data_IF_348912342587
#
_entry.id   IF_348912342587
#
_cell.length_a   1.000
_cell.length_b   1.000
_cell.length_c   1.000
_cell.angle_alpha   90.00
_cell.angle_beta   90.00
_cell.angle_gamma   90.00
#
_symmetry.space_group_name_H-M   'P 1'
#
loop_
_entity.id
_entity.type
_entity.pdbx_description
1 polymer ?
#
# COMPACT_ATOMS: atom_id res chain seq x y z
N UNK A 1 15.70 -6.07 -21.34
CA UNK A 1 15.27 -4.53 -21.44
C UNK A 1 15.09 -4.39 -20.18
N UNK A 2 15.77 -3.00 -19.61
CA UNK A 2 15.97 -2.16 -18.77
C UNK A 2 15.08 -0.80 -18.37
N UNK A 3 14.59 -1.17 -17.38
CA UNK A 3 13.31 -0.13 -16.88
C UNK A 3 13.68 0.95 -15.79
N UNK A 4 13.10 2.38 -15.32
CA UNK A 4 13.33 2.79 -14.55
C UNK A 4 11.99 3.30 -13.75
N UNK A 5 11.68 3.31 -12.79
CA UNK A 5 10.25 3.17 -12.05
C UNK A 5 10.44 3.88 -10.88
N UNK A 6 9.32 4.82 -11.14
CA UNK A 6 9.05 5.34 -9.77
C UNK A 6 8.22 5.18 -8.87
N UNK A 7 8.03 4.65 -8.15
CA UNK A 7 6.94 4.03 -7.00
C UNK A 7 6.92 4.44 -5.53
N UNK A 8 5.27 4.80 -4.97
CA UNK A 8 5.32 4.72 -3.74
C UNK A 8 4.99 3.16 -2.94
N UNK A 9 5.37 3.74 -1.82
CA UNK A 9 5.35 2.19 -0.78
C UNK A 9 4.70 0.85 -1.05
N UNK A 10 3.24 0.87 -1.64
CA UNK A 10 2.46 0.13 -2.08
C UNK A 10 2.63 -0.45 -3.01
N UNK A 11 3.15 0.45 -4.50
CA UNK A 11 4.14 0.11 -5.97
C UNK A 11 5.18 -0.89 -5.45
N UNK A 12 6.06 -0.68 -4.83
CA UNK A 12 7.20 -1.21 -4.28
C UNK A 12 7.04 -2.62 -3.55
N UNK A 13 5.94 -2.56 -2.54
CA UNK A 13 5.83 -3.61 -2.28
C UNK A 13 4.97 -4.75 -3.16
N UNK A 14 4.29 -4.44 -4.01
CA UNK A 14 3.75 -5.24 -4.84
C UNK A 14 4.44 -5.87 -5.81
N UNK A 15 6.01 -4.73 -6.29
CA UNK A 15 6.82 -5.31 -7.12
C UNK A 15 7.45 -6.26 -6.48
N UNK A 16 7.78 -6.23 -5.36
CA UNK A 16 8.15 -7.04 -4.22
C UNK A 16 7.61 -8.85 -4.48
N UNK A 17 6.15 -8.61 -4.24
CA UNK A 17 5.12 -9.58 -4.28
C UNK A 17 5.68 -10.67 -5.30
N UNK A 18 5.55 -9.27 -6.55
CA UNK A 18 5.43 -10.14 -8.11
C UNK A 18 6.70 -10.88 -8.56
N UNK A 19 8.00 -10.33 -7.83
CA UNK A 19 8.97 -11.14 -7.73
C UNK A 19 9.38 -12.15 -7.24
N UNK A 20 8.86 -12.36 -5.79
CA UNK A 20 8.69 -13.59 -5.36
C UNK A 20 8.11 -14.80 -5.97
N UNK A 21 7.00 -14.47 -6.86
CA UNK A 21 6.45 -15.00 -7.68
C UNK A 21 6.93 -15.28 -9.02
N UNK A 22 7.74 -15.17 -9.60
CA UNK A 22 8.66 -14.96 -10.42
C UNK A 22 8.17 -13.83 -12.11
N UNK A 23 7.25 -13.14 -11.76
CA UNK A 23 6.63 -12.71 -12.94
C UNK A 23 7.40 -11.04 -12.48
N UNK A 24 8.21 -10.52 -11.37
CA UNK A 24 8.97 -9.53 -11.82
C UNK A 24 10.82 -9.92 -12.02
N UNK A 25 11.64 -9.51 -12.66
CA UNK A 25 13.19 -9.52 -12.58
C UNK A 25 13.09 -8.40 -11.72
N UNK A 26 13.86 -8.02 -10.49
CA UNK A 26 14.44 -6.72 -9.65
C UNK A 26 15.65 -6.53 -10.73
N UNK A 27 16.72 -7.58 -11.44
CA UNK A 27 17.32 -7.28 -12.14
C UNK A 27 17.06 -6.21 -13.48
N UNK A 28 16.28 -6.44 -13.73
CA UNK A 28 15.76 -5.53 -14.71
C UNK A 28 14.78 -4.12 -14.75
N UNK A 29 15.25 -3.90 -13.34
CA UNK A 29 14.37 -2.48 -12.79
C UNK A 29 15.10 -2.02 -11.64
N UNK A 30 15.23 -0.55 -12.06
CA UNK A 30 15.68 0.52 -11.05
C UNK A 30 14.83 1.80 -10.51
N UNK A 31 14.27 1.30 -9.29
CA UNK A 31 13.04 2.12 -8.42
C UNK A 31 13.94 2.90 -7.94
N UNK A 32 13.23 4.29 -8.30
CA UNK A 32 12.88 5.47 -7.56
C UNK A 32 11.43 5.45 -6.05
N UNK A 33 12.36 5.13 -5.16
CA UNK A 33 10.71 5.31 -4.04
C UNK A 33 10.34 6.77 -3.66
N UNK A 34 9.34 6.86 -3.48
CA UNK A 34 8.89 8.65 -2.58
C UNK A 34 8.36 8.08 -1.83
N UNK A 35 8.71 9.10 -0.75
CA UNK A 35 8.12 8.93 0.76
C UNK A 35 6.71 9.69 0.44
N UNK A 36 5.89 8.68 0.70
CA UNK A 36 4.17 9.02 0.93
C UNK A 36 3.72 9.03 2.77
N UNK A 37 2.79 10.03 2.58
CA UNK A 37 1.87 10.29 3.64
C UNK A 37 0.48 9.40 3.66
N UNK A 38 0.43 9.32 2.25
CA UNK A 38 -1.21 8.54 1.84
C UNK A 38 -1.22 9.73 0.24
N UNK A 39 -2.70 9.72 -0.48
CA UNK A 39 -2.79 9.49 -1.47
C UNK A 39 -4.40 10.11 -1.39
N UNK A 40 -4.95 10.95 -2.22
CA UNK A 40 -6.89 11.55 -1.86
C UNK A 40 -7.16 10.98 -3.36
N UNK A 41 -8.49 10.50 -3.23
CA UNK A 41 -8.56 10.47 -4.59
C UNK A 41 -9.49 11.47 -5.75
N UNK A 42 -9.11 11.32 -6.93
CA UNK A 42 -9.29 12.81 -7.34
C UNK A 42 -10.73 13.03 -7.05
N UNK A 43 -11.61 12.46 -7.39
CA UNK A 43 -12.82 12.46 -7.12
C UNK A 43 -13.34 13.30 -5.93
N UNK A 44 -12.82 12.43 -5.19
CA UNK A 44 -13.00 13.09 -3.59
C UNK A 44 -12.25 14.53 -3.04
N UNK A 45 -10.93 14.62 -3.98
CA UNK A 45 -10.49 15.89 -3.81
C UNK A 45 -11.15 17.29 -4.20
N UNK A 46 -12.02 16.97 -5.83
CA UNK A 46 -12.35 17.81 -6.56
C UNK A 46 -13.63 18.30 -5.66
N UNK A 47 -14.67 17.23 -4.94
CA UNK A 47 -15.47 17.40 -4.00
C UNK A 47 -15.48 18.50 -2.75
N UNK A 48 -13.90 17.72 -2.62
CA UNK A 48 -13.52 18.17 -1.07
C UNK A 48 -13.21 20.13 -1.02
N UNK A 49 -12.16 20.70 -2.57
CA UNK A 49 -11.60 21.90 -2.83
C UNK A 49 -12.82 22.66 -2.70
N UNK A 50 -14.23 22.18 -3.84
CA UNK A 50 -15.46 22.87 -3.55
C UNK A 50 -16.24 23.20 -2.93
N UNK A 51 -16.32 22.20 -1.77
CA UNK A 51 -17.21 22.23 -0.84
C UNK A 51 -16.22 22.77 0.04
N UNK A 52 -15.11 22.81 0.72
CA UNK A 52 -14.16 23.40 2.13
C UNK A 52 -13.53 24.52 1.59
N UNK A 53 -12.91 24.67 0.49
CA UNK A 53 -11.90 25.79 0.17
C UNK A 53 -13.43 27.36 -0.22
N UNK A 54 -14.49 26.38 -1.09
CA UNK A 54 -14.75 27.26 -1.44
C UNK A 54 -14.76 27.98 -3.22
N UNK A 55 -13.55 26.87 -3.79
CA UNK A 55 -12.63 27.11 -4.93
C UNK A 55 -13.14 26.17 -6.00
N UNK A 56 -13.47 26.69 -7.29
CA UNK A 56 -13.68 26.22 -8.38
C UNK A 56 -12.38 24.88 -8.88
N UNK A 57 -12.32 23.45 -8.29
CA UNK A 57 -11.56 22.26 -8.52
C UNK A 57 -10.30 22.72 -9.85
N UNK A 58 -11.16 23.07 -11.09
CA UNK A 58 -10.16 23.74 -12.36
C UNK A 58 -9.09 24.12 -12.65
N UNK A 59 -9.60 25.31 -11.09
CA UNK A 59 -8.55 26.97 -10.88
C UNK A 59 -7.29 26.38 -10.20
N UNK A 60 -7.01 25.16 -9.72
CA UNK A 60 -5.87 24.83 -8.67
C UNK A 60 -4.55 23.98 -9.79
N UNK A 61 -3.84 24.88 -9.00
CA UNK A 61 -2.50 24.45 -10.11
C UNK A 61 -1.67 23.70 -9.38
N UNK A 62 -1.27 23.92 -8.27
CA UNK A 62 -0.86 23.29 -7.19
C UNK A 62 -1.11 22.41 -5.69
N UNK A 63 -1.75 21.38 -5.33
CA UNK A 63 -2.12 20.69 -4.43
C UNK A 63 -0.33 20.20 -3.31
N UNK A 64 -0.77 20.58 -1.84
CA UNK A 64 0.43 19.95 -0.99
C UNK A 64 -0.16 19.94 0.21
N UNK A 65 0.32 18.82 1.01
CA UNK A 65 0.15 17.91 2.14
C UNK A 65 1.61 18.71 2.73
N UNK A 66 1.11 19.30 3.67
CA UNK A 66 2.26 19.91 4.45
C UNK A 66 1.73 19.80 5.97
N UNK A 67 2.73 19.25 7.10
CA UNK A 67 2.72 19.80 8.64
C UNK A 67 0.98 19.03 9.10
N UNK A 68 0.34 17.94 8.44
CA UNK A 68 -1.18 17.48 8.51
C UNK A 68 -2.27 18.49 8.07
N UNK A 69 -1.43 19.40 7.13
CA UNK A 69 -2.71 20.66 6.63
C UNK A 69 -2.65 20.49 4.86
N UNK A 70 -3.78 20.13 4.35
CA UNK A 70 -4.02 20.11 2.79
C UNK A 70 -4.26 21.20 2.52
N UNK A 71 -3.41 21.85 1.62
CA UNK A 71 -3.00 23.35 1.12
C UNK A 71 -2.91 23.46 -0.54
N UNK A 72 -3.87 24.22 -0.96
CA UNK A 72 -4.42 24.33 -2.29
C UNK A 72 -3.58 25.69 -2.79
N UNK A 73 -3.21 25.79 -3.93
CA UNK A 73 -2.94 26.91 -4.75
C UNK A 73 -3.55 27.11 -6.17
N UNK A 74 -4.11 28.11 -6.45
CA UNK A 74 -4.70 28.61 -6.94
C UNK A 74 -3.58 29.80 -7.97
N UNK A 75 -4.42 30.21 -9.20
CA UNK A 75 -3.62 31.23 -10.09
C UNK A 75 -3.56 33.18 -9.09
N UNK A 76 -4.60 33.00 -8.37
CA UNK A 76 -4.95 34.11 -7.54
C UNK A 76 -3.95 34.36 -6.16
N UNK A 77 -3.77 32.97 -5.95
CA UNK A 77 -2.93 32.91 -4.48
C UNK A 77 -2.96 31.35 -3.75
N UNK A 78 -2.16 31.60 -2.82
CA UNK A 78 -2.45 30.55 -1.89
C UNK A 78 -3.70 30.68 -0.88
N UNK A 79 -4.42 29.41 -1.18
CA UNK A 79 -5.34 29.61 0.14
C UNK A 79 -4.87 28.64 0.99
N UNK A 80 -5.54 29.15 2.49
CA UNK A 80 -5.05 28.52 3.72
C UNK A 80 -5.48 27.03 4.03
N UNK A 81 -4.87 26.50 4.34
CA UNK A 81 -4.38 24.91 4.47
C UNK A 81 -5.68 24.68 5.84
N UNK A 82 -6.53 23.43 5.80
CA UNK A 82 -6.92 22.89 6.37
C UNK A 82 -6.43 21.49 6.72
N UNK A 83 -7.10 21.12 7.87
CA UNK A 83 -6.53 20.20 9.07
C UNK A 83 -7.03 19.11 8.36
N UNK A 84 -6.02 17.70 7.92
CA UNK A 84 -6.47 16.53 7.73
C UNK A 84 -6.77 15.64 7.97
N UNK A 85 -6.83 15.77 9.26
CA UNK A 85 -7.48 15.25 10.59
C UNK A 85 -9.45 15.41 10.78
N UNK A 86 -8.84 16.39 10.74
CA UNK A 86 -10.76 17.08 10.47
C UNK A 86 -11.79 17.30 9.00
N UNK A 87 -10.61 17.14 8.01
CA UNK A 87 -10.83 16.21 6.67
C UNK A 87 -11.47 14.89 6.49
N UNK A 88 -10.30 14.28 6.97
CA UNK A 88 -10.93 13.00 7.49
C UNK A 88 -12.19 12.07 8.17
N UNK A 89 -12.34 13.37 9.11
CA UNK A 89 -13.71 13.00 10.03
C UNK A 89 -14.90 13.47 9.08
N UNK A 90 -14.39 13.98 8.17
CA UNK A 90 -15.33 14.85 7.56
C UNK A 90 -15.71 14.04 6.15
N UNK A 91 -15.43 12.63 6.36
CA UNK A 91 -15.39 11.41 4.97
C UNK A 91 -14.66 12.13 3.66
N UNK A 92 -13.59 13.28 3.29
CA UNK A 92 -12.75 13.78 3.31
C UNK A 92 -10.85 13.11 2.90
N UNK A 93 -10.43 13.46 2.29
CA UNK A 93 -8.86 13.37 3.00
C UNK A 93 -8.67 11.70 2.06
N UNK A 94 -7.86 11.50 2.93
CA UNK A 94 -6.82 10.23 2.38
C UNK A 94 -7.72 8.97 1.91
N UNK A 95 -7.24 8.26 0.90
CA UNK A 95 -8.01 6.87 0.66
C UNK A 95 -8.10 6.26 1.72
N UNK A 96 -8.97 5.23 2.20
CA UNK A 96 -9.21 4.71 3.48
C UNK A 96 -8.13 3.35 3.77
N UNK A 97 -7.50 2.91 2.43
CA UNK A 97 -6.26 1.98 2.43
C UNK A 97 -4.99 2.80 3.00
N UNK A 98 -4.75 3.90 2.71
CA UNK A 98 -3.46 4.73 2.76
C UNK A 98 -3.46 5.06 4.23
N UNK A 99 -4.56 5.52 4.77
CA UNK A 99 -5.04 5.74 6.58
C UNK A 99 -4.47 4.86 7.34
N UNK A 100 -4.16 3.35 6.85
CA UNK A 100 -3.51 2.03 7.29
C UNK A 100 -2.30 1.86 6.93
N UNK A 101 -1.50 2.63 6.32
CA UNK A 101 -0.47 2.37 5.75
C UNK A 101 1.02 2.09 6.86
N UNK A 102 1.75 1.42 6.43
CA UNK A 102 3.18 1.70 7.24
C UNK A 102 4.39 0.98 6.70
N UNK A 103 4.50 1.47 5.14
CA UNK A 103 5.03 2.08 4.54
C UNK A 103 5.26 2.93 3.57
N UNK A 104 5.53 3.46 4.60
CA UNK A 104 6.11 5.33 4.23
C UNK A 104 7.05 5.95 3.74
N UNK A 105 8.43 5.07 3.52
CA UNK A 105 9.84 5.42 2.95
C UNK A 105 10.00 4.19 2.33
N UNK A 106 9.98 4.01 1.04
CA UNK A 106 10.10 2.68 0.57
C UNK A 106 11.64 2.79 0.31
N UNK A 107 12.41 2.05 1.51
CA UNK A 107 13.56 1.69 1.45
C UNK A 107 14.36 0.76 0.32
N UNK A 108 13.06 -0.40 0.46
CA UNK A 108 13.33 -1.10 -0.56
C UNK A 108 13.64 -0.89 -1.98
N UNK A 109 13.52 0.50 -2.65
CA UNK A 109 13.78 0.82 -3.80
C UNK A 109 15.13 0.99 -3.78
N UNK A 110 16.03 1.20 -4.77
CA UNK A 110 17.05 1.28 -5.12
C UNK A 110 17.35 2.97 -4.64
N UNK A 111 16.68 4.30 -4.60
CA UNK A 111 16.83 5.11 -3.99
C UNK A 111 15.23 6.16 -3.31
N UNK A 112 15.66 6.01 -2.15
CA UNK A 112 14.54 6.45 -1.37
C UNK A 112 14.41 8.08 -1.13
N UNK A 113 13.71 8.43 -2.25
CA UNK A 113 13.34 10.07 -2.42
C UNK A 113 12.38 11.02 -1.76
N UNK A 114 12.48 12.04 -1.45
CA UNK A 114 11.01 12.98 -1.08
C UNK A 114 11.43 14.34 -0.24
N UNK A 115 10.65 15.04 0.47
CA UNK A 115 10.78 16.34 0.73
C UNK A 115 10.81 16.42 1.98
N UNK A 116 10.49 15.07 2.89
CA UNK A 116 10.54 15.04 4.40
C UNK A 116 12.12 14.68 4.87
N UNK A 117 12.80 16.25 5.78
CA UNK A 117 14.46 16.49 6.07
C UNK A 117 14.65 17.36 4.93
N UNK A 118 13.84 18.06 4.55
CA UNK A 118 14.77 18.82 3.51
C UNK A 118 14.37 20.17 4.16
N UNK A 119 15.01 21.18 4.55
CA UNK A 119 15.01 21.90 5.70
C UNK A 119 15.55 23.53 5.23
N UNK A 120 15.19 24.56 5.27
CA UNK A 120 16.03 26.60 5.58
C UNK A 120 15.84 26.66 4.24
N UNK A 121 16.37 26.93 3.25
CA UNK A 121 16.09 28.04 1.47
C UNK A 121 16.33 26.70 0.84
N UNK A 122 16.08 25.38 1.16
CA UNK A 122 16.29 24.39 0.08
C UNK A 122 14.72 23.67 0.20
N UNK A 123 13.97 24.07 1.39
CA UNK A 123 12.77 23.66 1.57
C UNK A 123 11.98 23.68 0.38
N UNK A 124 11.45 22.86 -0.71
CA UNK A 124 10.60 22.80 -1.65
C UNK A 124 11.68 23.02 -3.04
N UNK A 125 13.05 22.66 -2.76
CA UNK A 125 13.33 23.51 -3.90
C UNK A 125 14.42 22.18 -4.04
N UNK A 126 14.89 21.14 -3.17
CA UNK A 126 15.53 20.08 -3.48
C UNK A 126 14.80 19.00 -2.96
N UNK A 127 15.38 17.95 -3.39
CA UNK A 127 14.85 16.22 -2.58
C UNK A 127 15.95 15.90 -1.59
N UNK A 128 15.37 15.06 -0.72
CA UNK A 128 15.87 14.30 0.18
C UNK A 128 16.37 12.82 -0.37
N UNK A 129 17.46 12.39 -0.94
CA UNK A 129 17.68 11.22 -0.97
C UNK A 129 18.50 10.31 -0.04
N UNK A 130 17.72 8.66 -0.12
CA UNK A 130 18.88 7.74 0.73
C UNK A 130 18.97 7.13 -0.43
N UNK A 131 20.51 6.71 -0.09
CA UNK A 131 20.72 5.51 -1.66
C UNK A 131 20.69 4.38 -0.63
N UNK A 132 19.80 3.43 -1.24
CA UNK A 132 19.32 1.88 -0.71
C UNK A 132 19.87 0.89 -1.17
N UNK A 133 20.23 1.09 -2.62
CA UNK A 133 21.51 -0.08 -2.92
C UNK A 133 22.65 0.54 -3.90
N UNK A 134 23.31 -0.41 -4.40
CA UNK A 134 24.58 -0.50 -5.26
C UNK A 134 23.98 0.50 -6.68
N UNK A 135 23.14 0.09 -7.35
CA UNK A 135 22.32 0.32 -8.30
C UNK A 135 22.19 1.80 -8.21
N UNK A 136 21.17 2.43 -7.37
CA UNK A 136 21.05 3.73 -7.16
C UNK A 136 22.12 4.26 -6.68
N UNK A 137 23.46 4.14 -5.91
CA UNK A 137 24.87 4.55 -5.68
C UNK A 137 25.18 4.73 -7.32
N UNK A 138 25.31 4.05 -8.04
CA UNK A 138 25.94 4.19 -9.63
C UNK A 138 24.96 5.36 -10.38
N UNK A 139 23.35 5.23 -10.33
CA UNK A 139 22.65 6.14 -10.69
C UNK A 139 23.19 7.59 -10.47
N UNK A 140 23.20 7.96 -9.06
CA UNK A 140 23.18 9.11 -8.76
C UNK A 140 24.36 9.57 -8.50
N UNK A 141 26.06 8.97 -9.01
CA UNK A 141 26.37 9.29 -8.75
C UNK A 141 27.12 9.35 -10.12
N UNK A 142 26.48 8.82 -11.53
CA UNK A 142 26.39 8.97 -12.84
C UNK A 142 25.46 10.31 -13.10
N UNK A 143 24.66 10.50 -12.72
CA UNK A 143 24.18 11.83 -12.21
C UNK A 143 24.23 13.06 -12.77
N UNK A 144 25.15 13.10 -11.07
CA UNK A 144 25.70 13.84 -10.61
C UNK A 144 27.52 14.40 -11.61
N UNK A 145 27.99 12.96 -12.05
CA UNK A 145 28.93 13.44 -12.59
C UNK A 145 28.62 13.90 -13.81
N UNK A 146 27.42 13.63 -15.14
CA UNK A 146 26.77 13.83 -16.22
C UNK A 146 26.57 15.33 -16.26
N UNK A 147 26.55 16.15 -14.45
CA UNK A 147 26.29 17.45 -13.94
C UNK A 147 24.31 17.76 -14.50
N UNK A 148 23.49 16.57 -14.42
CA UNK A 148 22.41 16.66 -14.19
C UNK A 148 21.53 17.12 -13.11
N UNK A 149 22.17 17.00 -12.08
CA UNK A 149 21.94 17.19 -10.85
C UNK A 149 23.11 17.91 -10.05
N UNK A 150 22.97 18.68 -8.85
CA UNK A 150 23.84 18.78 -7.70
C UNK A 150 23.40 18.39 -7.02
N UNK A 151 24.53 17.79 -6.14
CA UNK A 151 24.60 16.88 -4.58
C UNK A 151 25.54 17.61 -3.62
N UNK A 152 24.86 17.39 -2.40
CA UNK A 152 25.25 17.80 -1.00
C UNK A 152 25.35 17.17 -0.16
N UNK A 153 25.86 16.76 1.31
CA UNK A 153 25.61 15.77 2.13
C UNK A 153 24.04 16.47 2.94
N UNK A 154 23.24 15.48 3.54
CA UNK A 154 22.56 15.44 4.12
C UNK A 154 22.43 16.18 5.30
N UNK A 155 21.73 17.03 5.27
CA UNK A 155 21.65 18.19 6.92
C UNK A 155 21.29 16.75 7.88
N UNK A 156 22.74 17.13 8.81
CA UNK A 156 21.80 15.97 10.11
C UNK A 156 20.68 16.51 10.94
N UNK A 157 20.28 17.69 10.95
CA UNK A 157 18.89 18.03 11.36
C UNK A 157 17.72 17.50 10.10
N UNK A 158 18.09 17.73 9.34
CA UNK A 158 17.17 17.29 8.16
C UNK A 158 17.18 15.43 8.35
N UNK A 159 17.99 14.62 8.56
CA UNK A 159 18.20 13.35 8.80
C UNK A 159 17.34 13.37 9.87
N UNK A 160 17.51 14.17 11.21
CA UNK A 160 16.56 13.87 12.27
C UNK A 160 14.67 13.76 12.43
N UNK A 161 14.56 15.16 11.77
CA UNK A 161 13.25 15.60 11.05
C UNK A 161 12.80 14.39 10.13
N UNK A 162 13.16 13.88 9.45
CA UNK A 162 12.82 13.20 8.52
C UNK A 162 12.41 11.58 9.44
N UNK A 163 13.23 10.97 10.15
CA UNK A 163 13.09 10.24 11.11
C UNK A 163 11.61 10.58 11.85
N UNK A 164 11.29 11.69 12.67
CA UNK A 164 10.37 12.49 13.09
C UNK A 164 8.88 12.03 12.26
N UNK A 165 9.10 12.62 11.07
CA UNK A 165 7.66 12.75 10.13
C UNK A 165 7.47 11.30 10.24
N UNK A 166 8.18 10.44 9.34
CA UNK A 166 8.11 8.87 9.25
C UNK A 166 7.17 8.36 10.42
N UNK A 167 8.01 8.74 12.09
CA UNK A 167 7.78 7.87 13.13
C UNK A 167 6.23 8.59 13.73
N UNK A 168 5.54 9.97 13.08
CA UNK A 168 4.44 10.67 13.13
C UNK A 168 3.80 10.13 12.23
N UNK A 169 4.16 9.71 11.28
CA UNK A 169 3.08 8.81 10.01
C UNK A 169 2.60 7.09 10.26
N UNK A 170 3.83 7.04 11.07
CA UNK A 170 3.83 5.45 11.33
C UNK A 170 2.64 5.48 12.89
N UNK A 171 2.83 5.73 13.40
CA UNK A 171 1.56 6.36 14.83
C UNK A 171 0.45 6.02 14.34
N UNK A 172 0.11 7.35 13.29
CA UNK A 172 -1.04 7.82 12.55
C UNK A 172 -1.55 6.24 12.17
N UNK A 173 -1.05 5.74 11.41
CA UNK A 173 -1.17 4.25 10.73
C UNK A 173 -1.93 3.03 12.03
N UNK A 174 -1.49 3.29 12.97
CA UNK A 174 -1.46 2.38 13.95
C UNK A 174 -2.73 2.43 14.83
N UNK A 175 -2.84 3.99 14.79
CA UNK A 175 -4.20 4.21 15.48
C UNK A 175 -5.42 3.85 14.27
N UNK A 176 -4.70 4.22 13.32
CA UNK A 176 -5.89 3.69 11.83
C UNK A 176 -6.48 2.56 11.85
N UNK A 177 -5.16 1.48 11.85
CA UNK A 177 -5.27 -0.06 12.10
C UNK A 177 -5.84 -0.66 13.33
N UNK A 178 -5.97 0.18 14.09
CA UNK A 178 -6.64 -0.25 15.30
C UNK A 178 -7.90 0.13 15.57
N UNK A 179 -9.01 1.63 15.09
CA UNK A 179 -10.20 1.64 14.85
C UNK A 179 -10.44 0.88 13.87
N UNK A 180 -10.04 0.76 12.81
CA UNK A 180 -10.69 -0.07 11.66
C UNK A 180 -10.67 -1.07 11.81
N UNK A 181 -9.96 -2.01 12.67
CA UNK A 181 -9.86 -3.44 12.54
C UNK A 181 -10.60 -4.00 13.85
N UNK A 182 -10.94 -2.96 14.88
CA UNK A 182 -12.12 -3.43 16.21
C UNK A 182 -13.34 -3.22 15.21
N UNK A 183 -13.44 -1.97 15.06
CA UNK A 183 -14.68 -1.99 14.03
C UNK A 183 -15.31 -3.24 13.55
N UNK A 184 -14.41 -4.28 13.05
CA UNK A 184 -14.71 -5.05 12.30
C UNK A 184 -15.22 -6.28 13.20
N UNK A 185 -15.09 -6.01 14.43
CA UNK A 185 -15.26 -7.07 15.41
C UNK A 185 -14.47 -8.47 14.88
N UNK A 186 -14.85 -9.69 15.88
CA UNK A 186 -13.80 -10.54 16.06
C UNK A 186 -15.07 -12.20 15.68
N UNK A 187 -14.18 -13.29 14.79
CA UNK A 187 -14.81 -14.46 14.66
C UNK A 187 -16.04 -14.16 13.94
N UNK A 188 -17.07 -14.39 14.34
CA UNK A 188 -18.82 -14.76 13.56
C UNK A 188 -18.77 -13.12 13.28
N UNK A 189 -18.82 -12.03 14.11
CA UNK A 189 -19.42 -11.11 14.06
C UNK A 189 -18.43 -10.41 12.74
N UNK A 190 -16.78 -10.55 12.89
CA UNK A 190 -16.41 -9.98 11.87
C UNK A 190 -16.75 -10.87 10.49
N UNK A 191 -16.94 -12.00 10.55
CA UNK A 191 -17.55 -12.85 9.40
C UNK A 191 -18.81 -12.40 9.00
N UNK A 192 -19.78 -12.02 9.53
CA UNK A 192 -21.14 -11.72 9.37
C UNK A 192 -20.99 -10.22 8.77
N UNK A 193 -20.23 -9.11 9.28
CA UNK A 193 -19.85 -7.55 8.69
C UNK A 193 -19.58 -8.11 6.64
N UNK A 194 -18.15 -8.55 7.23
CA UNK A 194 -17.62 -9.02 5.74
C UNK A 194 -18.87 -9.62 4.48
N UNK A 195 -19.82 -10.41 5.01
CA UNK A 195 -21.11 -11.24 4.16
C UNK A 195 -22.09 -10.24 4.02
N UNK A 196 -22.25 -9.10 4.79
CA UNK A 196 -22.79 -8.29 4.90
C UNK A 196 -22.35 -7.23 3.60
N UNK A 197 -21.46 -6.60 3.84
CA UNK A 197 -20.89 -5.77 2.96
C UNK A 197 -20.66 -6.55 1.33
N UNK A 198 -19.93 -8.19 1.80
CA UNK A 198 -20.07 -8.35 -0.19
C UNK A 198 -21.47 -8.89 -0.79
N UNK A 199 -22.63 -9.21 -0.25
CA UNK A 199 -23.73 -9.32 -0.72
C UNK A 199 -24.05 -8.61 -1.78
N UNK A 200 -23.64 -7.13 -1.48
CA UNK A 200 -23.93 -6.08 -2.78
C UNK A 200 -22.89 -6.33 -3.59
N UNK A 201 -21.89 -7.21 -3.58
CA UNK A 201 -21.14 -7.76 -5.04
C UNK A 201 -22.09 -8.36 -6.73
N UNK A 202 -21.64 -7.67 -7.60
CA UNK A 202 -22.24 -8.14 -8.50
C UNK A 202 -21.09 -8.59 -9.45
N UNK A 203 -19.87 -9.18 -9.26
CA UNK A 203 -18.89 -9.97 -9.35
C UNK A 203 -18.33 -9.14 -11.07
N UNK A 204 -18.25 -8.23 -11.10
CA UNK A 204 -17.51 -7.23 -11.84
C UNK A 204 -15.93 -7.61 -12.13
N UNK A 205 -15.16 -8.59 -11.21
CA UNK A 205 -13.86 -8.70 -11.45
C UNK A 205 -12.59 -7.31 -11.18
N UNK A 206 -13.34 -6.00 -10.46
CA UNK A 206 -12.39 -5.17 -10.53
C UNK A 206 -11.20 -5.32 -9.71
N UNK A 207 -11.86 -6.31 -8.59
CA UNK A 207 -10.99 -6.56 -7.06
C UNK A 207 -9.84 -7.20 -7.67
N UNK A 208 -10.01 -8.31 -8.40
CA UNK A 208 -8.73 -8.80 -8.68
C UNK A 208 -8.07 -8.63 -10.14
N UNK A 209 -8.77 -8.14 -11.26
CA UNK A 209 -8.00 -7.41 -12.22
C UNK A 209 -7.27 -6.63 -11.68
N UNK A 210 -7.82 -5.24 -10.84
CA UNK A 210 -6.26 -4.28 -10.71
C UNK A 210 -5.82 -4.52 -9.10
N UNK A 211 -5.71 -6.14 -8.99
CA UNK A 211 -4.86 -6.32 -7.88
C UNK A 211 -3.36 -6.88 -8.20
N UNK A 212 -2.41 -6.07 -8.22
CA UNK A 212 -0.94 -6.37 -8.38
C UNK A 212 -0.29 -7.72 -7.97
N UNK A 213 -1.00 -8.57 -7.10
CA UNK A 213 -0.68 -9.98 -6.56
C UNK A 213 -1.34 -10.90 -7.70
N UNK A 214 -2.48 -10.57 -8.52
CA UNK A 214 -3.13 -11.47 -9.27
C UNK A 214 -2.46 -11.92 -10.40
N UNK A 215 -2.05 -12.97 -10.75
CA UNK A 215 -1.28 -13.00 -11.93
C UNK A 215 -1.61 -14.68 -12.42
N UNK A 216 -2.29 -15.25 -11.65
CA UNK A 216 -2.67 -16.82 -12.17
C UNK A 216 -3.60 -16.74 -13.41
N UNK A 217 -3.03 -17.27 -14.44
CA UNK A 217 -3.57 -17.68 -15.98
C UNK A 217 -4.91 -18.27 -15.87
N UNK A 218 -5.31 -19.18 -14.39
CA UNK A 218 -6.42 -19.88 -14.34
C UNK A 218 -6.82 -19.19 -12.88
N UNK A 219 -7.92 -19.03 -12.73
CA UNK A 219 -8.59 -18.57 -11.68
C UNK A 219 -9.56 -19.22 -11.40
N UNK A 220 -9.07 -19.66 -10.00
CA UNK A 220 -10.56 -20.32 -9.03
C UNK A 220 -11.97 -19.55 -9.06
N UNK A 221 -11.96 -18.28 -8.84
CA UNK A 221 -13.28 -17.59 -8.99
C UNK A 221 -13.94 -17.87 -10.35
N UNK A 222 -13.35 -17.84 -11.09
CA UNK A 222 -13.88 -18.40 -12.60
C UNK A 222 -14.53 -20.32 -12.85
N UNK A 223 -14.00 -20.32 -11.53
CA UNK A 223 -14.24 -22.48 -12.01
C UNK A 223 -16.22 -22.25 -11.84
N UNK A 224 -16.87 -22.65 -12.20
CA UNK A 224 -18.20 -22.72 -12.43
C UNK A 224 -18.61 -24.02 -11.40
N UNK A 225 -18.46 -24.83 -11.34
CA UNK A 225 -17.99 -25.69 -10.01
C UNK A 225 -17.94 -25.32 -8.40
N UNK A 226 -17.16 -23.86 -8.65
CA UNK A 226 -16.98 -23.09 -7.20
C UNK A 226 -17.99 -21.63 -7.05
N UNK A 227 -18.27 -21.47 -8.24
CA UNK A 227 -18.78 -19.87 -8.44
C UNK A 227 -19.83 -19.88 -9.41
N UNK A 228 -20.90 -20.16 -9.40
CA UNK A 228 -22.21 -20.37 -10.49
C UNK A 228 -21.79 -19.11 -11.07
N UNK A 229 -21.93 -19.16 -12.17
CA UNK A 229 -22.08 -17.66 -13.22
C UNK A 229 -23.53 -17.47 -13.31
N UNK A 230 -24.07 -16.19 -13.61
CA UNK A 230 -25.38 -15.65 -13.45
C UNK A 230 -26.11 -15.49 -12.40
N UNK A 231 -25.21 -15.81 -10.99
CA UNK A 231 -26.08 -16.21 -9.92
C UNK A 231 -25.92 -14.25 -9.16
N UNK A 232 -26.60 -14.08 -8.91
CA UNK A 232 -26.58 -13.00 -7.98
C UNK A 232 -28.34 -12.80 -6.23
N UNK A 233 -27.58 -12.70 -5.09
CA UNK A 233 -26.11 -12.16 -4.83
C UNK A 233 -25.32 -13.24 -5.14
N UNK A 234 -23.87 -12.78 -5.42
CA UNK A 234 -23.01 -13.75 -5.15
C UNK A 234 -22.89 -14.80 -4.68
N UNK A 235 -22.79 -15.44 -4.77
CA UNK A 235 -22.35 -16.64 -3.70
C UNK A 235 -21.10 -16.07 -2.65
N UNK A 236 -21.01 -16.55 -1.42
CA UNK A 236 -20.12 -16.06 -0.85
C UNK A 236 -18.57 -16.97 -0.80
N UNK A 237 -18.48 -18.14 -1.73
CA UNK A 237 -17.37 -18.47 -1.63
C UNK A 237 -16.44 -18.02 -3.06
N UNK A 238 -16.91 -16.96 -4.05
CA UNK A 238 -16.16 -16.07 -4.56
C UNK A 238 -15.11 -15.10 -3.16
N UNK A 239 -16.12 -14.47 -2.79
CA UNK A 239 -15.43 -13.60 -1.57
C UNK A 239 -14.27 -14.66 -0.80
N UNK A 240 -14.80 -16.05 -0.37
CA UNK A 240 -13.91 -17.01 0.46
C UNK A 240 -12.63 -17.06 -0.50
N UNK A 241 -12.65 -17.82 -1.19
CA UNK A 241 -11.26 -17.80 -2.46
C UNK A 241 -11.03 -16.45 -2.43
N UNK A 242 -11.20 -15.79 -2.89
CA UNK A 242 -10.78 -14.26 -3.01
C UNK A 242 -9.79 -13.96 -1.91
N UNK A 243 -10.21 -13.87 -0.54
CA UNK A 243 -9.64 -13.55 1.19
C UNK A 243 -8.75 -14.43 0.64
N UNK A 244 -8.85 -15.38 0.89
CA UNK A 244 -7.66 -16.59 0.75
C UNK A 244 -6.39 -16.38 -0.09
N UNK A 245 -6.98 -16.15 -1.18
CA UNK A 245 -5.16 -16.37 -1.69
C UNK A 245 -4.21 -15.15 -1.77
N UNK A 246 -4.89 -14.18 -1.21
CA UNK A 246 -4.10 -13.02 -0.75
C UNK A 246 -4.05 -12.73 0.89
N UNK A 247 -4.53 -13.43 1.76
CA UNK A 247 -4.40 -13.15 2.81
C UNK A 247 -2.86 -13.48 3.50
N UNK A 248 -1.96 -13.78 2.42
CA UNK A 248 -0.68 -13.83 3.09
C UNK A 248 0.00 -12.72 2.67
N UNK A 249 -0.15 -11.97 1.55
CA UNK A 249 0.54 -10.82 0.19
C UNK A 249 -0.43 -9.69 -0.02
N UNK A 250 -1.34 -9.47 0.48
CA UNK A 250 -1.95 -8.39 0.65
C UNK A 250 -0.95 -7.01 0.69
N UNK A 251 -0.61 -6.31 -0.12
CA UNK A 251 0.06 -5.10 -0.13
C UNK A 251 -0.76 -3.71 0.70
N UNK A 252 -1.70 -3.82 1.06
CA UNK A 252 -2.78 -2.76 1.08
C UNK A 252 -2.62 -1.95 0.00
N UNK A 253 -2.95 -2.06 -0.65
CA UNK A 253 -2.68 -0.84 -2.03
C UNK A 253 -4.32 -0.26 -2.20
N UNK A 254 -5.08 -0.81 -1.99
CA UNK A 254 -6.33 -0.23 -2.32
C UNK A 254 -7.38 -0.52 -3.31
N UNK A 255 -6.47 -0.90 -4.98
CA UNK A 255 -7.17 -0.62 -5.76
C UNK A 255 -8.68 -1.28 -6.27
N UNK A 256 -8.72 -2.91 -4.82
CA UNK A 256 -9.44 -3.30 -5.50
C UNK A 256 -10.66 -3.00 -4.36
N UNK A 257 -11.19 -1.83 -3.45
CA UNK A 257 -11.87 -0.98 -3.10
C UNK A 257 -12.53 0.41 -3.83
N UNK A 258 -10.90 1.46 -4.36
CA UNK A 258 -11.25 2.07 -5.35
C UNK A 258 -11.92 1.80 -6.46
N UNK A 259 -11.35 1.07 -6.90
CA UNK A 259 -12.11 0.25 -8.35
C UNK A 259 -13.66 -0.59 -8.22
N UNK A 260 -14.20 -0.95 -6.83
CA UNK A 260 -14.96 -0.99 -6.83
C UNK A 260 -16.98 -0.84 -7.24
N UNK A 261 -17.45 -0.61 -7.72
CA UNK A 261 -18.76 0.08 -8.34
C UNK A 261 -19.56 -0.10 -7.53
N UNK A 262 -19.56 -0.92 -6.25
CA UNK A 262 -20.40 -1.40 -5.56
C UNK A 262 -20.13 -0.45 -3.73
N UNK A 263 -18.66 -0.49 -4.20
CA UNK A 263 -18.23 0.51 -2.92
C UNK A 263 -17.71 -0.54 -1.49
N UNK A 264 -17.58 -1.73 -2.04
CA UNK A 264 -17.45 -3.02 -0.89
C UNK A 264 -15.82 -2.59 -0.50
N UNK A 265 -15.88 -2.74 0.94
CA UNK A 265 -14.46 -2.27 1.71
C UNK A 265 -13.47 -3.56 1.58
N UNK A 266 -13.04 -3.97 0.18
CA UNK A 266 -12.50 -5.13 0.03
C UNK A 266 -11.29 -5.04 0.51
N UNK A 267 -9.99 -3.19 0.38
CA UNK A 267 -9.00 -3.70 1.09
C UNK A 267 -8.95 -3.37 2.71
N UNK A 268 -9.77 -2.69 3.26
CA UNK A 268 -9.97 -3.07 4.78
C UNK A 268 -9.73 -4.79 5.05
N UNK A 269 -10.93 -5.67 4.63
CA UNK A 269 -11.12 -6.46 5.17
C UNK A 269 -9.97 -7.71 4.63
N UNK A 270 -9.10 -7.48 3.27
CA UNK A 270 -8.12 -8.14 2.72
C UNK A 270 -6.69 -7.75 3.89
N UNK A 271 -6.74 -6.33 4.04
CA UNK A 271 -5.74 -5.96 5.23
C UNK A 271 -5.81 -6.22 6.36
N UNK A 272 -6.98 -6.70 7.07
CA UNK A 272 -7.29 -7.34 8.04
C UNK A 272 -7.04 -8.88 8.49
N UNK A 273 -7.75 -9.52 7.28
CA UNK A 273 -7.05 -10.73 7.30
C UNK A 273 -5.19 -11.10 7.17
N UNK A 274 -4.81 -10.24 6.32
CA UNK A 274 -3.19 -9.95 5.92
C UNK A 274 -2.53 -9.69 7.69
N UNK A 275 -2.77 -8.92 8.17
CA UNK A 275 -2.46 -8.24 9.74
C UNK A 275 -2.96 -9.57 10.53
N UNK A 276 -3.74 -9.94 10.37
CA UNK A 276 -3.85 -11.35 11.26
C UNK A 276 -2.75 -12.71 10.76
N UNK A 277 -2.58 -13.04 9.56
CA UNK A 277 -1.56 -13.61 9.24
C UNK A 277 -0.28 -13.51 9.67
N UNK A 278 0.45 -11.63 9.49
CA UNK A 278 1.13 -11.50 9.75
C UNK A 278 1.33 -11.69 11.50
N UNK A 279 0.57 -11.59 12.31
CA UNK A 279 0.99 -11.71 13.91
C UNK A 279 0.98 -13.26 13.99
N UNK A 280 0.54 -13.97 12.93
CA UNK A 280 0.83 -15.82 13.50
C UNK A 280 1.72 -15.93 12.80
N UNK A 281 2.24 -15.42 11.90
CA UNK A 281 3.47 -16.11 11.03
C UNK A 281 4.39 -15.20 10.65
N UNK A 282 4.78 -14.28 11.57
CA UNK A 282 6.13 -13.10 11.22
C UNK A 282 6.19 -13.00 10.20
N UNK A 283 4.97 -12.54 9.21
CA UNK A 283 5.41 -12.26 7.71
C UNK A 283 4.75 -10.98 7.12
N UNK A 284 5.47 -10.48 6.96
CA UNK A 284 4.96 -8.89 6.36
C UNK A 284 5.23 -9.19 4.69
N UNK A 285 4.37 -8.70 4.17
CA UNK A 285 4.26 -8.60 2.36
C UNK A 285 4.95 -7.36 1.58
N UNK A 286 6.28 -7.64 0.92
CA UNK A 286 6.44 -6.65 0.14
C UNK A 286 7.32 -5.96 0.75
N UNK A 287 7.94 -6.26 2.20
CA UNK A 287 9.18 -5.54 2.46
C UNK A 287 10.31 -6.16 2.50
N UNK A 288 10.52 -7.50 1.93
CA UNK A 288 11.73 -8.18 1.65
C UNK A 288 11.31 -9.33 0.88
N UNK A 289 12.37 -9.92 0.47
CA UNK A 289 12.52 -11.15 -0.63
C UNK A 289 12.10 -12.58 0.35
N UNK A 290 11.67 -12.12 1.63
CA UNK A 290 11.05 -13.95 2.25
C UNK A 290 10.34 -14.06 1.63
N UNK A 291 9.90 -15.13 1.36
CA UNK A 291 8.82 -15.79 0.77
C UNK A 291 7.33 -15.81 1.59
N UNK A 292 6.07 -15.72 0.91
CA UNK A 292 5.03 -15.75 1.44
C UNK A 292 4.78 -17.22 2.23
N UNK A 293 3.65 -16.91 3.48
CA UNK A 293 4.37 -18.63 4.09
C UNK A 293 3.53 -19.52 2.89
N UNK A 294 2.42 -19.33 2.10
CA UNK A 294 1.42 -20.04 1.19
C UNK A 294 2.65 -20.63 -0.11
N UNK A 295 3.69 -19.61 -0.38
CA UNK A 295 4.54 -19.30 -1.57
C UNK A 295 4.96 -20.80 -2.07
N UNK A 296 5.53 -21.71 -1.05
CA UNK A 296 6.39 -22.93 -1.66
C UNK A 296 6.31 -24.01 -0.01
N UNK A 297 6.09 -24.78 -0.60
CA UNK A 297 6.41 -25.86 0.42
C UNK A 297 7.35 -27.44 -0.36
N UNK A 298 8.42 -27.33 -0.05
CA UNK A 298 8.79 -27.97 -0.87
C UNK A 298 8.95 -29.46 -0.35
N UNK A 299 7.73 -30.33 -1.20
CA UNK A 299 6.77 -31.57 -0.44
C UNK A 299 8.11 -32.33 0.07
N UNK A 300 9.28 -32.82 -0.49
CA UNK A 300 10.34 -33.31 0.15
C UNK A 300 10.94 -33.14 1.84
N UNK A 301 11.19 -31.87 1.58
CA UNK A 301 11.72 -31.19 2.70
C UNK A 301 10.87 -31.19 3.71
N UNK A 302 9.26 -31.03 3.55
CA UNK A 302 8.42 -31.07 4.31
C UNK A 302 8.22 -32.38 5.52
N UNK A 303 8.22 -33.47 3.96
CA UNK A 303 7.95 -34.81 4.35
C UNK A 303 9.17 -35.13 5.17
N UNK A 304 10.41 -35.10 5.08
CA UNK A 304 11.37 -34.92 6.43
C UNK A 304 11.47 -34.20 7.59
N UNK A 305 11.17 -33.02 7.15
CA UNK A 305 10.76 -32.39 8.62
C UNK A 305 9.94 -32.77 9.89
N UNK A 306 8.46 -33.53 8.82
CA UNK A 306 7.41 -34.58 9.44
C UNK A 306 7.99 -35.36 10.26
N UNK A 307 8.74 -36.34 10.13
CA UNK A 307 9.28 -37.31 9.94
C UNK A 307 10.15 -37.28 11.32
N UNK A 308 11.25 -36.10 10.76
CA UNK A 308 11.92 -35.70 12.62
C UNK A 308 11.25 -35.24 13.32
N UNK A 309 10.23 -34.35 13.41
CA UNK A 309 9.50 -33.65 14.57
C UNK A 309 8.59 -34.33 14.97
N UNK A 310 7.78 -35.59 14.35
CA UNK A 310 6.35 -35.56 14.52
C UNK A 310 5.22 -35.18 14.23
N UNK A 311 5.82 -33.71 13.58
CA UNK A 311 4.31 -32.62 13.96
C UNK A 311 4.70 -32.05 12.59
N UNK A 312 3.07 -31.94 12.18
CA UNK A 312 2.76 -31.47 10.61
C UNK A 312 2.66 -29.94 10.77
N UNK A 313 2.72 -29.60 12.55
CA UNK A 313 2.91 -27.83 12.03
C UNK A 313 4.22 -27.43 12.49
N UNK A 314 4.38 -26.42 10.76
CA UNK A 314 5.59 -25.75 11.27
C UNK A 314 5.86 -24.70 11.66
N UNK A 315 4.43 -24.27 12.09
CA UNK A 315 4.63 -23.11 13.43
C UNK A 315 3.30 -23.25 14.42
N UNK A 316 4.03 -23.07 15.60
CA UNK A 316 3.15 -23.13 16.81
C UNK A 316 1.95 -22.22 17.09
N UNK A 317 1.25 -22.36 16.38
CA UNK A 317 -0.11 -21.12 16.07
C UNK A 317 -0.73 -20.99 17.23
N UNK A 318 -1.10 -22.27 17.93
CA UNK A 318 -2.71 -21.99 18.56
C UNK A 318 -1.86 -22.69 20.35
N UNK A 319 -0.88 -21.96 20.71
CA UNK A 319 -0.31 -21.44 22.22
C UNK A 319 -1.63 -20.67 23.03
#
# INVERSE_FOLDING_TARGET
>A
MRLGVTVKGCDAMGIYELAKRNQVNLDNLLLIGVNCGGSVSPVAARRMIAAKFGVNPDDVVKEEIDKGQFIIQTKDGQHKGISMDELEEEGFGRRSNCRRCKMKVPRQADLACGNWGVIGEKAGKATFVEVCSEKGANLLDAAVKAGAIASEPANPKGIEIRGKVENAMLKLGDKWRAKDFAALGEGKERLQKMMEDASRCIKCYACIENCPICYCVECSTKKTYLVPPGELPVPFMFHLIRFAHIADSCVNCGQCEENCPMEIANSLYMHALQTDMEKMFGHTPGVNMNLPILALVEEKAERERLSATGSDQIFNVFE
#
